data_IF_326110225366
#
_entry.id   IF_326110225366
#
_cell.length_a   1.000
_cell.length_b   1.000
_cell.length_c   1.000
_cell.angle_alpha   90.00
_cell.angle_beta   90.00
_cell.angle_gamma   90.00
#
_symmetry.space_group_name_H-M   'P 1'
#
loop_
_entity.id
_entity.type
_entity.pdbx_description
1 polymer ?
#
# COMPACT_ATOMS: atom_id res chain seq x y z
N UNK A 1 -2.22 -26.30 7.03
CA UNK A 1 -1.60 -25.02 6.07
C UNK A 1 -0.18 -26.00 6.23
N UNK A 2 0.26 -25.82 4.86
CA UNK A 2 1.97 -26.24 4.62
C UNK A 2 2.49 -24.97 5.50
N UNK A 3 4.09 -25.31 5.70
CA UNK A 3 4.70 -24.28 6.23
C UNK A 3 5.37 -23.16 4.97
N UNK A 4 5.65 -22.33 5.48
CA UNK A 4 6.19 -21.33 4.31
C UNK A 4 7.94 -21.64 4.10
N UNK A 5 8.13 -22.14 3.25
CA UNK A 5 9.46 -22.54 2.81
C UNK A 5 10.38 -21.58 2.25
N UNK A 6 11.31 -21.05 3.19
CA UNK A 6 12.84 -19.65 3.28
C UNK A 6 13.65 -20.50 2.84
N UNK A 7 14.71 -19.65 2.33
CA UNK A 7 15.66 -19.56 1.98
C UNK A 7 16.34 -18.20 2.61
N UNK A 8 17.59 -18.45 3.19
CA UNK A 8 17.70 -17.27 4.15
C UNK A 8 19.67 -16.92 3.07
N UNK A 9 20.01 -15.91 2.64
CA UNK A 9 21.18 -15.53 1.98
C UNK A 9 21.72 -14.29 2.49
N UNK A 10 22.58 -14.28 3.44
CA UNK A 10 23.37 -13.34 4.31
C UNK A 10 24.77 -13.75 3.77
N UNK A 11 25.74 -12.53 3.49
CA UNK A 11 27.58 -12.34 3.13
C UNK A 11 27.81 -12.88 5.20
N UNK A 12 27.13 -12.40 6.10
CA UNK A 12 27.47 -12.77 7.61
C UNK A 12 26.68 -14.10 7.68
N UNK A 13 27.99 -14.94 8.43
CA UNK A 13 27.32 -15.79 9.05
C UNK A 13 26.35 -15.84 10.37
N UNK A 14 26.50 -14.84 10.97
CA UNK A 14 26.06 -14.69 12.44
C UNK A 14 24.53 -13.93 11.82
N UNK A 15 24.59 -12.88 10.53
CA UNK A 15 23.38 -12.15 10.13
C UNK A 15 22.36 -13.44 9.88
N UNK A 16 22.72 -14.36 8.87
CA UNK A 16 22.44 -15.91 8.36
C UNK A 16 21.22 -16.22 9.86
N UNK A 17 22.40 -16.75 10.43
CA UNK A 17 22.14 -17.41 12.16
C UNK A 17 21.52 -16.94 12.45
N UNK A 18 20.87 -15.35 12.62
CA UNK A 18 19.72 -14.54 13.75
C UNK A 18 18.74 -14.54 13.13
N UNK A 19 18.92 -14.16 11.52
CA UNK A 19 17.43 -14.45 10.43
C UNK A 19 16.62 -15.54 10.67
N UNK A 20 17.71 -16.97 10.30
CA UNK A 20 16.70 -18.20 10.57
C UNK A 20 16.86 -18.60 11.91
N UNK A 21 17.37 -18.16 13.36
CA UNK A 21 16.68 -18.38 14.75
C UNK A 21 15.44 -17.87 14.72
N UNK A 22 15.22 -16.16 14.35
CA UNK A 22 13.69 -15.44 14.49
C UNK A 22 12.99 -16.20 13.72
N UNK A 23 13.55 -17.16 12.43
CA UNK A 23 12.01 -17.86 11.53
C UNK A 23 11.65 -19.20 12.72
N UNK A 24 12.14 -19.70 12.90
CA UNK A 24 12.50 -20.69 13.44
C UNK A 24 11.69 -20.93 14.56
N UNK A 25 11.26 -19.46 15.42
CA UNK A 25 10.31 -19.10 15.96
C UNK A 25 9.06 -19.08 16.26
N UNK A 26 8.49 -19.54 14.52
CA UNK A 26 7.21 -19.68 14.32
C UNK A 26 7.15 -20.84 13.48
N UNK A 27 6.37 -22.19 14.13
CA UNK A 27 6.53 -23.39 13.15
C UNK A 27 5.73 -23.35 12.37
N UNK A 28 4.95 -22.07 11.40
CA UNK A 28 4.58 -22.41 9.88
C UNK A 28 5.40 -22.03 8.98
N UNK A 29 7.06 -21.53 9.59
CA UNK A 29 8.12 -21.58 8.67
C UNK A 29 9.17 -22.69 8.37
N UNK A 30 9.42 -22.41 7.81
CA UNK A 30 10.85 -24.10 7.53
C UNK A 30 12.14 -23.26 6.60
N UNK A 31 12.76 -23.15 7.10
CA UNK A 31 14.11 -22.51 7.35
C UNK A 31 14.96 -23.79 6.45
N UNK A 32 14.90 -24.06 5.07
CA UNK A 32 15.23 -24.84 3.95
C UNK A 32 16.73 -25.10 4.05
N UNK A 33 17.82 -23.87 3.68
CA UNK A 33 18.61 -23.81 4.10
C UNK A 33 18.98 -22.13 4.03
N UNK A 34 20.66 -22.14 4.16
CA UNK A 34 20.95 -20.73 4.22
C UNK A 34 21.94 -20.68 2.87
N UNK A 35 22.32 -19.35 2.87
CA UNK A 35 23.49 -18.72 1.62
C UNK A 35 24.78 -17.92 1.92
N UNK A 36 25.76 -18.10 1.70
CA UNK A 36 26.65 -16.84 1.99
C UNK A 36 27.27 -16.15 0.55
N UNK A 37 27.31 -16.57 -0.28
CA UNK A 37 26.98 -15.91 -1.68
C UNK A 37 25.55 -15.91 -2.93
N UNK A 38 25.75 -14.58 -3.72
CA UNK A 38 24.74 -15.15 -4.71
C UNK A 38 24.48 -16.47 -5.18
N UNK A 39 26.05 -16.79 -6.06
CA UNK A 39 25.73 -17.95 -6.40
C UNK A 39 25.49 -19.22 -5.77
N UNK A 40 25.68 -19.41 -4.69
CA UNK A 40 25.05 -20.19 -3.90
C UNK A 40 23.64 -20.47 -3.28
N UNK A 41 23.03 -19.17 -3.12
CA UNK A 41 21.96 -19.12 -2.68
C UNK A 41 20.89 -19.59 -4.05
N UNK A 42 21.51 -19.09 -5.67
CA UNK A 42 20.63 -19.67 -6.82
C UNK A 42 20.85 -20.56 -6.84
N UNK A 43 21.96 -21.69 -6.66
CA UNK A 43 22.16 -22.91 -7.12
C UNK A 43 20.95 -23.58 -6.03
N UNK A 44 21.10 -23.05 -4.56
CA UNK A 44 20.47 -23.80 -3.36
C UNK A 44 18.90 -23.65 -3.32
N UNK A 45 18.68 -22.44 -4.11
CA UNK A 45 17.24 -22.42 -4.59
C UNK A 45 16.88 -22.71 -5.93
N UNK A 46 17.28 -23.32 -7.06
CA UNK A 46 16.66 -24.51 -7.88
C UNK A 46 16.83 -25.85 -7.06
N UNK A 47 17.55 -26.40 -6.01
CA UNK A 47 17.48 -27.41 -5.70
C UNK A 47 16.27 -27.58 -4.32
N UNK A 48 16.18 -27.14 -3.46
CA UNK A 48 15.06 -26.49 -2.46
C UNK A 48 13.74 -26.03 -2.67
N UNK A 49 13.47 -25.31 -3.76
CA UNK A 49 12.69 -24.71 -4.30
C UNK A 49 11.71 -23.47 -3.11
N UNK A 50 12.15 -22.45 -2.67
CA UNK A 50 11.75 -22.40 -1.14
C UNK A 50 10.81 -21.22 -1.75
N UNK A 51 10.26 -20.90 -1.06
CA UNK A 51 8.53 -19.65 -1.23
C UNK A 51 9.49 -18.00 -1.15
N UNK A 52 9.92 -18.46 -0.02
CA UNK A 52 10.62 -17.02 -0.16
C UNK A 52 12.28 -16.94 0.20
N UNK A 53 12.91 -16.17 -0.38
CA UNK A 53 14.49 -15.68 -0.30
C UNK A 53 14.64 -14.33 0.84
N UNK A 54 15.30 -14.58 2.02
CA UNK A 54 15.66 -13.51 2.52
C UNK A 54 16.64 -12.87 2.40
N UNK A 55 17.16 -11.82 1.67
CA UNK A 55 18.56 -11.54 0.84
C UNK A 55 19.16 -10.27 1.55
N UNK A 56 20.56 -10.16 1.87
CA UNK A 56 20.88 -8.60 2.16
C UNK A 56 21.56 -8.40 0.70
N UNK A 57 21.25 -7.13 0.34
CA UNK A 57 21.46 -6.36 -0.71
C UNK A 57 22.99 -6.42 -1.68
N UNK A 58 24.09 -6.87 -1.03
CA UNK A 58 25.35 -7.21 -1.66
C UNK A 58 25.55 -8.70 -1.11
N UNK A 59 26.32 -9.35 -1.84
CA UNK A 59 27.50 -10.14 -1.37
C UNK A 59 28.77 -10.26 -1.86
N UNK A 60 29.72 -11.07 -2.22
CA UNK A 60 31.04 -10.58 -2.51
C UNK A 60 31.10 -11.49 -3.89
N UNK A 61 30.61 -12.02 -4.56
CA UNK A 61 30.54 -12.22 -5.93
C UNK A 61 29.18 -11.43 -7.01
N UNK A 62 28.08 -11.06 -6.05
CA UNK A 62 26.98 -10.50 -6.92
C UNK A 62 25.93 -9.73 -6.29
N UNK A 63 25.15 -8.68 -6.87
CA UNK A 63 24.73 -7.78 -5.87
C UNK A 63 22.99 -8.77 -6.11
N UNK A 64 22.11 -8.36 -5.22
CA UNK A 64 20.61 -8.49 -5.27
C UNK A 64 20.23 -8.43 -6.38
N UNK A 65 20.21 -7.85 -7.20
CA UNK A 65 19.65 -7.67 -8.51
C UNK A 65 19.74 -8.71 -9.47
N UNK A 66 21.35 -9.15 -9.13
CA UNK A 66 21.98 -9.72 -10.40
C UNK A 66 21.04 -11.23 -10.07
N UNK A 67 21.18 -11.57 -8.83
CA UNK A 67 20.62 -12.97 -8.53
C UNK A 67 19.36 -13.03 -8.43
N UNK A 68 18.42 -11.86 -8.27
CA UNK A 68 16.84 -11.81 -8.85
C UNK A 68 16.77 -12.06 -10.07
N UNK A 69 17.58 -11.32 -11.05
CA UNK A 69 17.38 -11.45 -12.08
C UNK A 69 17.54 -12.69 -12.63
N UNK A 70 18.42 -13.44 -12.37
CA UNK A 70 18.83 -14.61 -12.51
C UNK A 70 17.75 -15.95 -12.19
N UNK A 71 17.60 -15.25 -11.20
CA UNK A 71 15.62 -16.59 -10.30
C UNK A 71 14.91 -16.55 -11.18
N UNK A 72 14.83 -15.30 -11.79
CA UNK A 72 13.46 -15.32 -12.87
C UNK A 72 13.72 -15.84 -14.04
N UNK A 73 14.62 -15.86 -14.45
CA UNK A 73 14.68 -17.08 -15.62
C UNK A 73 14.76 -18.52 -15.26
N UNK A 74 14.58 -19.17 -14.09
CA UNK A 74 14.41 -20.23 -13.50
C UNK A 74 13.27 -20.83 -13.62
N UNK A 75 12.72 -22.06 -13.75
CA UNK A 75 11.85 -22.70 -13.78
C UNK A 75 11.29 -22.90 -12.05
N UNK A 76 11.18 -21.54 -11.35
CA UNK A 76 10.85 -21.87 -9.63
C UNK A 76 10.19 -20.69 -9.41
N UNK A 77 9.17 -20.84 -8.58
CA UNK A 77 8.27 -19.68 -8.22
C UNK A 77 8.98 -19.19 -7.18
N UNK A 78 9.25 -18.42 -6.77
CA UNK A 78 9.60 -17.62 -5.57
C UNK A 78 10.02 -16.14 -5.57
N UNK A 79 9.65 -15.54 -3.75
CA UNK A 79 9.75 -14.06 -3.55
C UNK A 79 11.12 -13.88 -2.93
N UNK A 80 11.60 -12.47 -3.10
CA UNK A 80 12.61 -12.25 -2.36
C UNK A 80 12.62 -10.96 -1.70
N UNK A 81 12.58 -11.25 -0.12
CA UNK A 81 12.77 -10.21 0.39
C UNK A 81 13.84 -9.38 0.98
N UNK A 82 14.28 -7.92 1.01
CA UNK A 82 15.36 -8.06 1.46
C UNK A 82 15.78 -7.60 2.71
N UNK A 83 16.60 -7.64 3.65
CA UNK A 83 17.31 -7.33 4.92
C UNK A 83 18.26 -7.40 5.09
N UNK A 84 18.68 -6.18 5.45
CA UNK A 84 19.91 -5.47 5.70
C UNK A 84 20.20 -4.31 6.52
N UNK A 85 21.51 -3.98 6.97
CA UNK A 85 21.83 -2.59 7.45
C UNK A 85 22.02 -1.90 6.38
N UNK A 86 22.20 -2.07 5.23
CA UNK A 86 22.44 -0.87 3.93
C UNK A 86 21.32 -0.77 3.11
N UNK A 87 20.07 -1.70 3.39
CA UNK A 87 18.92 -1.96 2.92
C UNK A 87 17.79 -0.41 2.92
N UNK A 88 18.32 0.86 3.00
CA UNK A 88 17.65 1.85 2.61
C UNK A 88 17.13 2.69 1.48
N UNK A 89 16.38 3.89 1.41
CA UNK A 89 15.69 4.48 0.08
C UNK A 89 16.44 5.04 -1.01
N UNK A 90 17.40 5.77 0.09
CA UNK A 90 18.86 6.40 -0.92
C UNK A 90 19.91 5.27 -1.53
N UNK A 91 20.01 4.61 -1.46
CA UNK A 91 20.56 3.47 -1.35
C UNK A 91 20.42 3.12 -3.21
N UNK A 92 21.48 3.23 -4.33
CA UNK A 92 20.88 3.08 -5.52
C UNK A 92 20.75 1.69 -5.49
N UNK A 93 21.48 0.72 -4.82
CA UNK A 93 21.37 -1.14 -5.23
C UNK A 93 19.72 -1.52 -4.71
N UNK A 94 19.24 -0.74 -3.82
CA UNK A 94 17.87 -1.45 -3.34
C UNK A 94 16.57 -0.96 -4.34
N UNK A 95 17.19 0.22 -4.83
CA UNK A 95 16.27 0.52 -6.57
C UNK A 95 16.55 -0.27 -7.66
N UNK A 96 17.44 -0.63 -7.86
CA UNK A 96 18.58 -2.35 -8.71
C UNK A 96 17.78 -3.32 -8.24
N UNK A 97 17.68 -3.70 -6.94
CA UNK A 97 17.02 -4.84 -6.67
C UNK A 97 15.51 -4.80 -6.11
N UNK A 98 14.71 -3.79 -6.32
CA UNK A 98 13.64 -3.69 -6.15
C UNK A 98 12.45 -3.67 -7.69
N UNK A 99 13.67 -3.09 -9.13
CA UNK A 99 13.61 -3.22 -10.22
C UNK A 99 13.52 -4.45 -10.86
N UNK A 100 14.29 -5.42 -10.22
CA UNK A 100 14.61 -6.48 -10.68
C UNK A 100 13.48 -7.71 -10.19
N UNK A 101 12.75 -7.07 -9.32
CA UNK A 101 11.63 -8.12 -9.01
C UNK A 101 11.89 -8.12 -7.12
N UNK A 102 12.31 -7.71 -6.29
CA UNK A 102 12.68 -8.02 -5.01
C UNK A 102 10.87 -7.38 -4.75
N UNK A 103 10.47 -8.08 -3.80
CA UNK A 103 9.01 -8.24 -3.30
C UNK A 103 9.10 -7.17 -2.27
N UNK A 104 9.76 -7.11 -1.09
CA UNK A 104 9.81 -6.34 0.22
C UNK A 104 10.93 -6.01 0.18
N UNK A 105 11.39 -4.76 1.30
CA UNK A 105 12.57 -4.39 2.26
C UNK A 105 12.34 -4.29 3.62
N UNK A 106 13.41 -4.26 4.19
CA UNK A 106 13.56 -3.90 5.73
C UNK A 106 14.97 -3.61 5.63
N UNK A 107 14.67 -2.26 6.61
CA UNK A 107 16.70 -1.87 7.47
C UNK A 107 16.92 -2.60 8.48
N UNK A 108 17.41 -3.35 8.55
CA UNK A 108 17.76 -3.98 10.31
C UNK A 108 18.90 -4.80 9.89
N UNK A 109 19.77 -4.19 11.06
CA UNK A 109 21.33 -4.41 11.73
C UNK A 109 21.26 -5.91 11.67
N UNK A 110 20.52 -6.99 11.55
CA UNK A 110 20.24 -8.60 11.92
C UNK A 110 20.69 -8.62 13.29
N UNK A 111 21.13 -7.57 14.54
CA UNK A 111 21.18 -8.25 15.79
C UNK A 111 20.02 -9.13 16.40
N UNK A 112 20.24 -9.59 17.65
CA UNK A 112 18.80 -10.54 18.09
C UNK A 112 17.97 -9.19 18.74
N UNK A 113 18.24 -8.37 19.50
CA UNK A 113 17.51 -7.35 19.55
C UNK A 113 16.54 -6.68 18.58
N UNK A 114 17.02 -6.10 17.66
CA UNK A 114 16.54 -5.07 16.45
C UNK A 114 15.80 -6.30 15.84
N UNK A 115 15.92 -7.75 15.32
CA UNK A 115 15.16 -8.69 15.13
C UNK A 115 14.10 -8.77 15.98
N UNK A 116 14.49 -9.04 17.19
CA UNK A 116 12.57 -8.89 18.07
C UNK A 116 11.84 -8.51 17.79
N UNK A 117 12.51 -6.57 17.58
CA UNK A 117 11.75 -5.66 18.17
C UNK A 117 10.65 -5.74 16.35
N UNK A 118 11.57 -6.37 15.25
CA UNK A 118 11.08 -6.30 14.24
C UNK A 118 10.31 -7.36 13.18
N UNK A 119 10.06 -8.71 14.49
CA UNK A 119 9.79 -9.84 14.30
C UNK A 119 8.59 -10.07 14.00
N UNK A 120 7.49 -9.72 14.33
CA UNK A 120 6.05 -9.68 13.85
C UNK A 120 6.29 -9.03 11.81
N UNK A 121 6.88 -8.32 12.04
CA UNK A 121 7.10 -7.49 10.59
C UNK A 121 7.37 -8.48 9.57
N UNK A 122 8.65 -9.07 10.22
CA UNK A 122 9.54 -10.07 9.09
C UNK A 122 9.22 -11.61 9.14
N UNK A 123 8.21 -11.89 9.84
CA UNK A 123 7.36 -13.00 9.82
C UNK A 123 6.41 -12.74 9.04
N UNK A 124 5.45 -11.73 9.28
CA UNK A 124 4.50 -11.22 8.47
C UNK A 124 4.65 -11.02 7.03
N UNK A 125 5.97 -10.34 6.00
CA UNK A 125 6.17 -10.15 5.25
C UNK A 125 6.69 -11.62 4.64
N UNK A 126 6.95 -12.47 5.45
CA UNK A 126 7.86 -13.63 4.57
C UNK A 126 5.94 -14.87 4.59
N UNK A 127 5.20 -14.53 5.05
CA UNK A 127 4.00 -15.15 5.09
C UNK A 127 3.35 -14.66 3.41
N UNK A 128 3.69 -13.44 3.40
CA UNK A 128 2.53 -12.99 2.44
C UNK A 128 3.37 -13.11 1.06
N UNK A 129 4.91 -12.86 1.17
CA UNK A 129 5.52 -13.52 0.09
C UNK A 129 5.29 -14.79 -0.55
N UNK A 130 5.27 -15.60 0.46
CA UNK A 130 4.97 -17.05 0.83
C UNK A 130 3.77 -17.25 -0.17
N UNK A 131 2.63 -16.63 0.04
CA UNK A 131 1.77 -16.85 -0.52
C UNK A 131 1.69 -15.77 -2.25
N UNK A 132 2.30 -14.90 -2.54
CA UNK A 132 2.25 -14.31 -3.52
C UNK A 132 3.56 -14.85 -3.92
N UNK A 133 4.57 -15.62 -3.63
CA UNK A 133 4.76 -17.12 -4.50
C UNK A 133 4.47 -17.56 -5.71
N UNK A 134 2.87 -17.90 -5.25
CA UNK A 134 2.19 -18.71 -5.89
C UNK A 134 2.06 -18.10 -7.70
N UNK A 135 2.14 -16.75 -7.71
CA UNK A 135 2.18 -16.14 -9.06
C UNK A 135 3.15 -14.90 -8.51
N UNK A 136 4.18 -15.03 -9.78
CA UNK A 136 4.99 -14.10 -10.40
C UNK A 136 6.76 -14.13 -9.57
N UNK A 137 7.92 -14.34 -10.59
CA UNK A 137 8.13 -13.69 -11.20
C UNK A 137 9.01 -13.85 -12.54
N UNK A 138 8.26 -12.28 -13.78
CA UNK A 138 9.00 -11.98 -14.26
C UNK A 138 9.17 -10.03 -14.46
N UNK A 139 9.79 -9.46 -13.42
CA UNK A 139 10.10 -8.15 -13.99
C UNK A 139 11.19 -7.99 -14.70
N UNK A 140 10.62 -8.28 -15.82
CA UNK A 140 11.17 -7.56 -17.17
C UNK A 140 10.16 -7.83 -18.33
N UNK A 141 8.81 -7.30 -17.97
CA UNK A 141 8.16 -6.24 -18.25
C UNK A 141 7.46 -5.42 -17.63
N UNK A 142 8.10 -4.32 -17.37
CA UNK A 142 7.55 -2.91 -17.14
C UNK A 142 6.21 -3.43 -17.65
N UNK A 143 5.13 -3.16 -16.77
CA UNK A 143 4.04 -3.52 -16.98
C UNK A 143 3.62 -2.86 -18.33
N UNK A 144 2.95 -3.51 -19.01
CA UNK A 144 2.54 -3.67 -20.48
C UNK A 144 1.16 -3.40 -20.22
N UNK A 145 0.80 -2.65 -19.44
CA UNK A 145 -0.44 -2.65 -18.96
C UNK A 145 -0.77 -1.01 -18.61
N UNK A 146 0.39 -0.22 -18.90
CA UNK A 146 0.28 1.00 -19.18
C UNK A 146 -1.43 1.19 -20.23
N UNK A 147 -2.28 0.39 -20.38
CA UNK A 147 -3.69 -0.27 -21.01
C UNK A 147 -4.35 -0.77 -19.77
N UNK A 148 -3.89 -0.89 -18.41
CA UNK A 148 -5.34 -1.43 -17.42
C UNK A 148 -5.32 -0.34 -16.59
N UNK A 149 -4.66 0.69 -16.15
CA UNK A 149 -4.55 1.58 -15.84
C UNK A 149 -4.89 2.80 -16.12
N UNK A 150 -5.54 2.48 -17.61
CA UNK A 150 -7.11 3.58 -18.47
C UNK A 150 -8.21 3.39 -18.07
N UNK A 151 -9.06 4.86 -17.82
CA UNK A 151 -10.24 4.38 -18.25
C UNK A 151 -11.39 4.98 -16.58
N UNK A 152 -10.66 3.94 -15.70
CA UNK A 152 -10.92 3.88 -14.27
C UNK A 152 -11.54 4.36 -13.78
N UNK A 153 -11.17 6.17 -13.34
CA UNK A 153 -11.90 7.24 -13.11
C UNK A 153 -12.24 8.00 -14.55
N UNK A 154 -12.45 7.62 -15.39
CA UNK A 154 -13.03 8.48 -16.07
C UNK A 154 -14.63 8.73 -16.43
N UNK A 155 -15.42 7.84 -15.51
CA UNK A 155 -17.14 7.69 -15.85
C UNK A 155 -17.36 8.29 -14.34
N UNK A 156 -16.38 8.48 -13.37
CA UNK A 156 -16.46 8.73 -11.84
C UNK A 156 -17.05 10.30 -11.39
N UNK A 157 -18.11 10.13 -10.64
CA UNK A 157 -18.99 11.26 -10.15
C UNK A 157 -18.08 11.73 -8.47
N UNK A 158 -17.45 11.13 -7.96
CA UNK A 158 -16.34 11.34 -7.09
C UNK A 158 -15.44 10.54 -6.53
N UNK A 159 -14.51 10.81 -6.49
CA UNK A 159 -13.29 10.78 -5.92
C UNK A 159 -12.53 10.64 -4.53
N UNK A 160 -12.19 9.79 -3.75
CA UNK A 160 -12.02 10.28 -2.61
C UNK A 160 -10.51 9.41 -2.12
N UNK A 161 -9.43 10.00 -1.69
CA UNK A 161 -8.08 9.56 -0.99
C UNK A 161 -8.16 9.52 0.14
N UNK A 162 -7.88 8.13 0.86
CA UNK A 162 -7.76 7.94 2.48
C UNK A 162 -6.15 7.74 2.37
N UNK A 163 -5.62 8.83 3.25
CA UNK A 163 -4.12 8.75 3.25
C UNK A 163 -3.85 8.65 4.75
N UNK A 164 -3.10 7.77 5.47
CA UNK A 164 -2.79 8.48 6.90
C UNK A 164 -2.03 9.51 6.52
N UNK A 165 -2.31 10.30 7.99
CA UNK A 165 -1.14 12.16 8.09
C UNK A 165 0.28 12.03 7.93
N UNK A 166 1.03 10.56 8.31
CA UNK A 166 2.32 10.54 8.81
C UNK A 166 2.64 10.68 7.09
N UNK A 167 1.67 10.36 6.06
CA UNK A 167 2.30 10.07 4.39
C UNK A 167 1.99 11.11 3.72
N UNK A 168 1.48 12.41 4.73
CA UNK A 168 0.57 13.32 3.71
C UNK A 168 1.97 13.60 2.36
N UNK A 169 3.20 14.07 3.40
CA UNK A 169 3.94 14.78 2.16
C UNK A 169 4.41 13.52 1.00
N UNK A 170 4.48 12.36 0.83
CA UNK A 170 4.59 11.68 -0.37
C UNK A 170 3.06 12.15 -1.19
N UNK A 171 1.98 12.46 -0.89
CA UNK A 171 1.00 12.79 -1.37
C UNK A 171 1.34 14.03 -2.28
N UNK A 172 1.75 15.43 -2.38
CA UNK A 172 2.11 16.11 -2.38
C UNK A 172 2.84 16.11 -3.60
N UNK A 173 3.70 15.23 -3.95
CA UNK A 173 4.39 14.89 -5.41
C UNK A 173 2.91 13.93 -6.01
N UNK A 174 2.50 13.21 -5.67
CA UNK A 174 1.39 12.59 -6.47
C UNK A 174 0.23 13.41 -6.82
N UNK A 175 -0.28 14.75 -5.91
CA UNK A 175 -1.18 15.81 -6.28
C UNK A 175 -1.02 16.64 -7.44
N UNK A 176 0.41 16.78 -7.26
CA UNK A 176 1.48 18.17 -8.35
C UNK A 176 1.07 18.02 -9.89
N UNK A 177 0.16 19.26 -10.18
CA UNK A 177 -0.17 19.36 -11.46
C UNK A 177 -1.55 18.28 -11.73
N UNK A 178 -2.07 18.10 -10.93
CA UNK A 178 -3.80 17.40 -10.88
C UNK A 178 -5.08 19.12 -11.58
N UNK A 179 -5.18 18.68 -12.30
CA UNK A 179 -6.61 19.38 -12.77
C UNK A 179 -7.74 18.52 -12.46
N UNK A 180 -8.93 19.15 -11.73
CA UNK A 180 -10.46 18.54 -11.52
C UNK A 180 -10.68 18.97 -12.65
N UNK A 181 -11.78 18.55 -14.07
CA UNK A 181 -12.80 18.55 -14.77
C UNK A 181 -13.96 19.17 -14.64
N UNK A 182 -14.82 19.51 -15.33
CA UNK A 182 -16.48 20.13 -14.85
C UNK A 182 -17.17 18.87 -15.07
N UNK A 183 -16.91 17.70 -15.09
CA UNK A 183 -18.12 16.60 -15.65
C UNK A 183 -17.58 15.48 -14.38
N UNK A 184 -17.18 15.30 -13.77
CA UNK A 184 -16.59 14.35 -13.16
C UNK A 184 -15.39 14.82 -12.02
N UNK A 185 -15.01 14.53 -11.04
CA UNK A 185 -15.67 15.00 -9.65
C UNK A 185 -14.98 15.22 -8.74
N UNK A 186 -15.31 16.12 -7.65
CA UNK A 186 -15.03 16.35 -6.53
C UNK A 186 -13.89 14.90 -5.95
N UNK A 187 -12.78 15.61 -6.13
CA UNK A 187 -11.22 14.82 -5.46
C UNK A 187 -11.77 15.11 -3.72
N UNK A 188 -11.90 14.34 -2.88
CA UNK A 188 -11.57 14.45 -1.47
C UNK A 188 -10.20 13.67 -1.07
N UNK A 189 -9.28 14.49 0.12
CA UNK A 189 -8.44 13.87 0.65
C UNK A 189 -8.62 13.89 2.07
N UNK A 190 -8.85 12.64 2.87
CA UNK A 190 -9.25 12.57 4.17
C UNK A 190 -7.78 11.78 4.26
N UNK A 191 -6.86 13.17 5.62
CA UNK A 191 -6.20 12.21 6.23
C UNK A 191 -6.50 11.85 7.46
N UNK A 192 -6.20 10.55 8.29
CA UNK A 192 -7.01 9.95 9.57
C UNK A 192 -5.56 10.30 10.69
N UNK A 193 -5.85 10.74 11.71
CA UNK A 193 -4.40 10.98 12.88
C UNK A 193 -4.09 12.10 12.59
N UNK A 194 -3.62 12.82 14.15
CA UNK A 194 -2.47 14.25 13.89
C UNK A 194 -2.88 14.95 14.90
N UNK A 195 -1.71 15.73 15.51
CA UNK A 195 -2.15 17.42 15.85
C UNK A 195 -1.50 18.03 15.37
N UNK A 196 -0.74 18.33 13.86
CA UNK A 196 0.02 18.81 13.35
C UNK A 196 -0.39 19.53 12.04
N UNK A 197 -1.39 19.56 11.51
CA UNK A 197 -3.05 19.60 10.95
C UNK A 197 -2.88 20.57 10.18
N UNK A 198 -2.79 21.90 10.59
CA UNK A 198 -2.95 23.65 9.86
C UNK A 198 -1.86 23.75 8.84
N UNK A 199 -0.14 23.33 9.33
CA UNK A 199 0.87 23.21 8.99
C UNK A 199 0.81 22.75 7.83
N UNK A 200 0.48 21.24 7.39
CA UNK A 200 0.20 20.24 6.89
C UNK A 200 -0.27 20.61 5.40
N UNK A 201 -1.60 21.20 6.32
CA UNK A 201 -2.74 21.79 5.07
C UNK A 201 -2.27 22.87 3.90
N UNK A 202 -1.30 24.14 4.67
CA UNK A 202 -0.70 25.12 4.20
C UNK A 202 0.51 24.53 3.06
N UNK A 203 0.81 23.38 3.70
CA UNK A 203 2.42 23.04 3.14
C UNK A 203 1.80 22.51 1.41
N UNK A 204 0.29 21.32 2.18
CA UNK A 204 -0.34 21.31 0.71
C UNK A 204 -0.12 22.28 -0.32
N UNK A 205 -1.26 23.25 0.30
CA UNK A 205 -1.85 23.96 -0.78
C UNK A 205 -0.81 25.02 -1.62
N UNK A 206 0.43 24.42 -0.63
CA UNK A 206 1.35 25.67 -1.65
C UNK A 206 2.00 24.31 -2.86
N UNK A 207 2.09 23.34 -2.63
CA UNK A 207 2.46 22.28 -3.53
C UNK A 207 1.58 21.82 -4.39
N UNK A 208 0.12 21.91 -3.78
CA UNK A 208 -0.96 20.89 -5.34
C UNK A 208 -1.57 22.57 -5.88
N UNK A 209 -1.47 23.79 -5.12
CA UNK A 209 -1.91 25.47 -5.73
C UNK A 209 -3.08 25.33 -5.47
N UNK A 210 -3.91 26.49 -5.96
CA UNK A 210 -5.20 27.51 -5.29
C UNK A 210 -6.36 26.63 -5.28
N UNK A 211 -6.05 25.65 -6.15
CA UNK A 211 -7.38 24.43 -6.22
C UNK A 211 -8.34 23.87 -5.18
N UNK A 212 -7.20 23.48 -4.41
CA UNK A 212 -7.62 22.76 -3.07
C UNK A 212 -7.99 23.21 -1.78
N UNK A 213 -9.71 23.32 -1.78
CA UNK A 213 -10.79 23.91 -0.80
C UNK A 213 -10.50 23.33 0.52
N UNK A 214 -10.84 23.97 1.32
CA UNK A 214 -11.33 22.92 3.31
C UNK A 214 -12.22 21.99 2.85
N UNK A 215 -12.66 20.78 3.20
CA UNK A 215 -13.88 19.92 3.23
C UNK A 215 -14.92 20.74 4.72
N UNK A 216 -14.96 21.47 4.36
CA UNK A 216 -16.26 22.16 5.04
C UNK A 216 -17.74 22.16 5.49
N UNK A 217 -18.24 21.65 6.26
CA UNK A 217 -19.60 21.59 6.48
C UNK A 217 -20.86 21.92 5.49
N UNK A 218 -21.36 21.54 4.98
CA UNK A 218 -22.32 22.04 3.69
C UNK A 218 -21.43 22.49 2.26
N UNK A 219 -20.28 22.17 2.30
CA UNK A 219 -19.65 22.26 0.63
C UNK A 219 -20.31 21.71 0.08
N UNK A 220 -20.44 22.08 -1.29
CA UNK A 220 -21.27 21.84 -2.57
C UNK A 220 -20.51 21.09 -3.62
N UNK A 221 -20.99 19.60 -3.45
CA UNK A 221 -20.67 18.69 -4.34
C UNK A 221 -21.44 18.79 -5.96
N UNK A 222 -20.94 19.89 -6.37
CA UNK A 222 -20.73 20.54 -8.12
C UNK A 222 -19.36 19.90 -9.29
N UNK A 223 -19.34 18.78 -9.10
CA UNK A 223 -18.01 19.38 -9.92
C UNK A 223 -16.81 20.05 -9.55
N UNK A 224 -16.21 19.44 -10.35
CA UNK A 224 -14.49 20.33 -10.64
C UNK A 224 -13.31 20.93 -9.19
N UNK A 225 -13.84 20.62 -7.93
CA UNK A 225 -13.48 20.84 -7.02
C UNK A 225 -12.28 19.60 -6.29
N UNK A 226 -11.37 20.13 -5.51
CA UNK A 226 -10.59 19.08 -4.92
C UNK A 226 -10.55 19.75 -3.44
N UNK A 227 -10.87 18.60 -2.65
CA UNK A 227 -11.27 19.49 -1.23
C UNK A 227 -10.45 18.29 -0.03
N UNK A 228 -10.11 18.90 0.59
CA UNK A 228 -8.96 18.24 1.72
C UNK A 228 -9.53 18.72 3.17
N UNK A 229 -9.75 17.23 3.74
CA UNK A 229 -10.16 17.22 5.20
C UNK A 229 -9.26 16.32 6.18
N UNK A 230 -9.02 17.07 7.35
CA UNK A 230 -8.23 15.98 8.56
C UNK A 230 -9.54 15.21 9.17
N UNK A 231 -9.77 14.23 9.20
CA UNK A 231 -11.30 13.53 9.97
C UNK A 231 -10.50 13.72 10.98
N UNK A 232 -11.62 13.98 12.16
CA UNK A 232 -11.15 14.30 13.68
C UNK A 232 -12.06 13.55 14.72
N UNK A 233 -12.53 14.71 15.24
CA UNK A 233 -13.64 14.57 16.17
C UNK A 233 -15.24 13.76 15.63
N UNK A 234 -15.55 14.32 14.51
CA UNK A 234 -16.52 14.47 13.59
C UNK A 234 -15.94 13.43 12.16
N UNK A 235 -16.88 12.80 12.37
CA UNK A 235 -16.81 11.89 10.63
C UNK A 235 -17.39 12.46 9.29
N UNK A 236 -16.35 12.64 8.36
CA UNK A 236 -16.95 13.33 7.30
C UNK A 236 -17.81 12.55 6.14
N UNK A 237 -19.11 12.76 5.90
CA UNK A 237 -19.66 11.95 5.29
C UNK A 237 -20.36 12.70 3.55
N UNK A 238 -20.72 12.14 2.94
CA UNK A 238 -21.77 12.88 1.95
C UNK A 238 -23.54 12.39 2.12
N UNK A 239 -23.76 14.17 2.28
CA UNK A 239 -24.93 14.45 2.75
C UNK A 239 -25.97 14.97 1.67
N UNK A 240 -26.74 15.52 1.96
CA UNK A 240 -27.92 16.44 1.28
C UNK A 240 -27.48 17.85 1.54
N UNK A 241 -27.57 19.03 1.21
CA UNK A 241 -28.66 20.36 1.44
C UNK A 241 -30.03 20.25 1.39
N UNK A 242 -30.16 21.42 1.69
CA UNK A 242 -31.98 21.91 2.20
C UNK A 242 -31.93 22.03 0.30
N UNK A 243 -31.67 21.81 -0.63
CA UNK A 243 -31.83 22.22 -1.89
C UNK A 243 -32.03 20.65 -2.73
N UNK A 244 -31.70 19.69 -1.95
CA UNK A 244 -31.73 18.09 -2.71
C UNK A 244 -30.37 18.15 -3.01
N UNK A 245 -29.38 18.69 -3.00
CA UNK A 245 -27.77 18.30 -4.23
C UNK A 245 -26.87 17.76 -2.87
N UNK A 246 -25.89 16.69 -3.33
CA UNK A 246 -25.04 16.39 -2.70
C UNK A 246 -23.96 17.35 -1.69
N UNK A 247 -23.80 17.34 -0.83
CA UNK A 247 -22.77 18.27 0.10
C UNK A 247 -21.72 17.24 1.31
N UNK A 248 -20.66 18.08 1.38
CA UNK A 248 -20.18 17.95 2.72
C UNK A 248 -20.77 17.75 3.98
N UNK A 249 -20.96 16.63 4.80
CA UNK A 249 -22.05 17.29 6.10
C UNK A 249 -21.16 16.01 7.52
N UNK A 250 -20.35 17.13 8.12
CA UNK A 250 -19.88 16.46 8.76
C UNK A 250 -20.80 16.40 10.44
N UNK A 251 -20.76 15.18 11.04
CA UNK A 251 -21.44 14.27 11.62
C UNK A 251 -20.37 14.01 13.12
N UNK A 252 -21.38 13.89 14.40
CA UNK A 252 -20.74 13.11 15.32
C UNK A 252 -20.66 11.79 14.93
N UNK A 253 -19.35 11.76 15.80
CA UNK A 253 -18.97 10.12 15.34
C UNK A 253 -19.84 9.46 16.50
N UNK A 254 -20.09 8.07 15.92
CA UNK A 254 -20.76 7.74 17.06
C UNK A 254 -19.65 6.97 18.34
N UNK A 255 -19.56 7.50 19.31
CA UNK A 255 -18.69 7.39 20.28
C UNK A 255 -19.16 5.62 20.89
N UNK A 256 -18.02 4.99 20.73
CA UNK A 256 -17.59 4.00 21.72
C UNK A 256 -16.91 3.79 22.57
N UNK A 257 -16.88 4.27 23.88
CA UNK A 257 -16.04 3.95 24.41
C UNK A 257 -14.18 5.15 24.57
N UNK A 258 -14.64 6.17 24.05
CA UNK A 258 -14.01 7.58 24.90
C UNK A 258 -12.33 7.80 23.60
N UNK A 259 -12.70 6.91 22.69
CA UNK A 259 -11.39 7.22 21.88
C UNK A 259 -12.23 7.25 20.36
N UNK A 260 -12.70 8.93 20.10
CA UNK A 260 -13.10 8.80 19.05
C UNK A 260 -12.03 8.65 17.43
N UNK A 261 -12.29 7.45 16.92
CA UNK A 261 -11.67 7.10 15.60
C UNK A 261 -12.30 7.70 14.82
N UNK A 262 -11.65 9.38 13.93
CA UNK A 262 -12.37 9.07 12.54
C UNK A 262 -12.39 8.14 11.85
N UNK A 263 -13.64 8.08 10.75
CA UNK A 263 -13.33 7.06 10.23
C UNK A 263 -13.18 7.28 8.33
N UNK A 264 -12.31 6.69 7.56
CA UNK A 264 -12.56 6.64 6.27
C UNK A 264 -13.85 5.83 5.98
N UNK A 265 -13.96 4.38 6.59
CA UNK A 265 -15.24 3.76 6.34
C UNK A 265 -16.11 4.84 6.34
N UNK A 266 -16.70 5.86 7.26
CA UNK A 266 -18.30 6.36 7.31
C UNK A 266 -17.97 7.25 5.85
N UNK A 267 -16.91 8.11 5.24
CA UNK A 267 -16.63 8.81 3.62
C UNK A 267 -17.14 7.67 2.94
N UNK A 268 -16.53 6.62 2.77
CA UNK A 268 -16.68 5.82 1.52
C UNK A 268 -18.11 4.98 1.63
N UNK A 269 -18.47 4.95 2.84
CA UNK A 269 -20.07 4.36 2.60
C UNK A 269 -21.28 5.52 2.22
N UNK A 270 -21.00 6.50 3.06
CA UNK A 270 -21.88 7.25 2.19
C UNK A 270 -21.40 7.97 0.83
N UNK A 271 -20.50 7.94 0.24
CA UNK A 271 -20.17 8.19 -1.68
C UNK A 271 -20.66 7.07 -1.44
N UNK A 272 -20.85 5.37 -1.39
CA UNK A 272 -21.15 4.49 -1.92
C UNK A 272 -22.82 4.55 -2.25
N UNK A 273 -23.91 5.16 -1.09
CA UNK A 273 -25.16 5.23 -0.97
C UNK A 273 -25.20 5.97 -2.34
N UNK A 274 -24.45 7.75 -2.47
CA UNK A 274 -24.76 8.65 -2.77
C UNK A 274 -24.36 8.70 -4.52
N UNK A 275 -23.01 7.75 -4.60
CA UNK A 275 -22.84 8.05 -5.94
C UNK A 275 -22.67 6.39 -6.57
N UNK A 276 -23.26 5.35 -5.51
CA UNK A 276 -23.12 4.35 -6.31
C UNK A 276 -21.64 4.08 -7.06
N UNK A 277 -22.07 3.52 -8.73
CA UNK A 277 -21.15 2.94 -9.31
C UNK A 277 -20.31 3.93 -10.25
N UNK A 278 -20.70 5.28 -9.81
CA UNK A 278 -19.97 6.73 -10.38
C UNK A 278 -18.91 7.18 -8.85
N UNK A 279 -18.68 6.36 -7.72
CA UNK A 279 -17.84 6.24 -6.81
C UNK A 279 -16.57 6.02 -7.24
N UNK A 280 -15.61 6.14 -6.36
CA UNK A 280 -14.10 5.78 -6.80
C UNK A 280 -13.52 6.27 -5.28
N UNK A 281 -13.37 5.08 -4.68
CA UNK A 281 -11.81 5.43 -3.44
C UNK A 281 -10.32 4.88 -3.63
N UNK A 282 -9.43 5.84 -3.34
CA UNK A 282 -7.90 5.25 -3.33
C UNK A 282 -7.78 5.26 -1.67
N UNK A 283 -7.22 4.01 -1.29
CA UNK A 283 -6.39 3.87 -0.15
C UNK A 283 -5.12 4.32 0.07
N UNK A 284 -4.76 4.90 0.44
CA UNK A 284 -2.84 5.27 0.37
C UNK A 284 -2.16 4.96 1.65
N UNK A 285 -1.17 3.84 1.74
CA UNK A 285 -0.99 3.52 2.98
C UNK A 285 -1.80 3.04 4.06
N UNK A 286 -1.41 3.47 5.34
CA UNK A 286 -2.35 2.85 6.36
C UNK A 286 -2.11 1.58 6.65
N UNK A 287 -1.65 1.68 8.08
CA UNK A 287 -1.92 -0.08 9.10
C UNK A 287 -2.87 -0.63 9.70
N UNK A 288 -3.96 0.34 9.49
CA UNK A 288 -5.36 0.20 10.18
C UNK A 288 -6.26 -0.35 9.78
N UNK A 289 -7.33 -0.64 9.99
CA UNK A 289 -8.85 -1.58 9.58
C UNK A 289 -9.32 -0.24 9.08
N UNK A 290 -9.49 0.94 9.36
CA UNK A 290 -10.32 2.27 8.80
C UNK A 290 -9.87 1.88 7.30
N UNK A 291 -10.88 2.07 6.24
CA UNK A 291 -10.87 2.74 4.91
C UNK A 291 -11.77 1.29 3.88
N UNK A 292 -11.13 0.38 5.14
CA UNK A 292 -11.67 -1.31 4.49
C UNK A 292 -13.25 -2.09 4.27
N UNK A 293 -14.12 -1.10 5.28
CA UNK A 293 -14.98 -1.59 4.95
C UNK A 293 -15.94 -0.57 3.99
N UNK A 294 -15.52 0.52 4.38
CA UNK A 294 -15.81 1.57 2.76
C UNK A 294 -15.73 0.88 1.73
N UNK A 295 -14.42 0.99 1.11
CA UNK A 295 -13.97 0.04 0.19
C UNK A 295 -15.02 -0.89 -0.23
N UNK A 296 -15.10 -1.87 0.38
CA UNK A 296 -16.77 -3.03 0.12
C UNK A 296 -17.26 -2.52 0.04
N UNK A 297 -18.25 -1.26 0.56
CA UNK A 297 -19.22 -0.44 0.69
C UNK A 297 -19.43 0.06 -0.95
N UNK A 298 -18.31 0.53 -1.34
CA UNK A 298 -18.30 1.50 -2.84
C UNK A 298 -18.07 -0.13 -4.08
N UNK A 299 -17.39 -1.02 -3.51
CA UNK A 299 -17.13 -1.96 -4.39
C UNK A 299 -18.71 -3.01 -4.50
N UNK A 300 -19.60 -3.29 -3.63
CA UNK A 300 -20.98 -3.49 -3.28
C UNK A 300 -21.69 -3.08 -4.36
N UNK A 301 -21.83 -1.71 -4.67
CA UNK A 301 -22.64 -0.88 -5.39
C UNK A 301 -21.47 -0.52 -6.74
N UNK A 302 -20.46 -1.44 -6.95
CA UNK A 302 -20.28 -1.24 -8.62
C UNK A 302 -19.30 -0.21 -8.28
N UNK A 303 -18.85 0.78 -7.84
CA UNK A 303 -17.77 2.00 -7.50
C UNK A 303 -16.45 1.09 -7.67
N UNK A 304 -15.69 2.29 -8.08
CA UNK A 304 -14.22 2.26 -8.24
C UNK A 304 -13.20 1.95 -7.05
N UNK A 305 -12.86 0.70 -6.77
CA UNK A 305 -11.65 0.86 -5.35
C UNK A 305 -9.89 0.58 -5.86
N UNK A 306 -9.45 1.35 -5.45
CA UNK A 306 -7.63 1.48 -5.96
C UNK A 306 -7.02 1.28 -4.45
N UNK A 307 -5.89 0.75 -4.42
CA UNK A 307 -5.05 0.13 -3.02
C UNK A 307 -3.69 0.83 -3.71
N UNK A 308 -3.01 1.93 -2.91
CA UNK A 308 -1.71 1.66 -2.87
C UNK A 308 -1.12 0.77 -2.29
N UNK A 309 -0.55 -0.30 -3.21
CA UNK A 309 0.01 -1.74 -2.49
C UNK A 309 -0.39 -2.39 -1.19
N UNK A 310 -0.54 -3.08 -1.44
CA UNK A 310 -1.36 -3.74 -0.06
C UNK A 310 -0.55 -4.30 0.72
N UNK A 311 -0.60 -3.31 1.94
CA UNK A 311 -0.40 -4.04 3.52
C UNK A 311 -0.39 -5.02 4.03
N UNK A 312 0.31 -6.07 4.53
CA UNK A 312 -0.01 -7.16 5.51
C UNK A 312 -1.23 -6.99 6.26
N UNK A 313 -1.18 -6.21 6.92
CA UNK A 313 -2.19 -5.67 7.60
C UNK A 313 -3.72 -5.32 7.20
N UNK A 314 -3.47 -4.51 6.11
CA UNK A 314 -4.32 -4.45 4.87
C UNK A 314 -5.53 -5.90 4.70
N UNK A 315 -4.59 -7.10 4.00
CA UNK A 315 -4.63 -7.91 3.50
C UNK A 315 -5.44 -8.69 4.66
N UNK A 316 -4.68 -8.89 5.60
CA UNK A 316 -5.09 -9.67 7.15
C UNK A 316 -6.45 -9.05 7.19
N UNK A 317 -6.49 -7.61 7.14
CA UNK A 317 -8.09 -7.26 7.96
C UNK A 317 -8.91 -7.60 6.54
N UNK A 318 -9.07 -7.54 5.45
CA UNK A 318 -9.70 -7.52 4.06
C UNK A 318 -9.96 -9.13 4.19
N UNK A 319 -9.44 -9.86 4.68
CA UNK A 319 -9.76 -11.40 4.47
C UNK A 319 -10.47 -12.06 5.74
N UNK A 320 -10.39 -11.16 7.43
CA UNK A 320 -10.39 -11.61 8.34
C UNK A 320 -11.59 -10.80 8.28
N UNK A 321 -12.35 -9.39 8.07
CA UNK A 321 -13.53 -8.83 7.90
C UNK A 321 -14.45 -9.16 6.91
N UNK A 322 -13.33 -9.40 5.93
CA UNK A 322 -14.63 -9.19 4.28
C UNK A 322 -13.87 -10.61 3.60
N UNK A 323 -14.76 -12.03 4.19
CA UNK A 323 -14.14 -13.01 3.68
C UNK A 323 -14.10 -13.45 1.78
N UNK A 324 -15.37 -12.76 1.72
CA UNK A 324 -16.17 -12.67 0.33
C UNK A 324 -15.41 -11.91 -0.47
N UNK A 325 -15.00 -10.81 0.05
CA UNK A 325 -15.12 -8.91 -0.56
C UNK A 325 -14.15 -9.47 -1.88
N UNK A 326 -14.29 -8.80 -2.92
CA UNK A 326 -13.44 -9.06 -4.48
C UNK A 326 -12.49 -8.25 -4.24
N UNK A 327 -11.30 -8.47 -4.79
CA UNK A 327 -9.64 -7.55 -4.39
C UNK A 327 -10.21 -6.17 -5.03
N UNK A 328 -9.53 -5.42 -4.18
CA UNK A 328 -9.72 -3.81 -5.01
C UNK A 328 -9.52 -4.12 -6.50
N UNK A 329 -9.93 -3.12 -7.07
CA UNK A 329 -9.85 -3.00 -9.09
C UNK A 329 -8.53 -2.87 -9.35
N UNK A 330 -7.61 -2.26 -8.58
CA UNK A 330 -6.21 -2.39 -8.71
C UNK A 330 -5.46 -2.18 -7.81
N UNK A 331 -4.39 -2.77 -7.65
CA UNK A 331 -3.26 -2.86 -6.73
C UNK A 331 -2.02 -2.13 -7.30
N UNK A 332 -1.54 -0.84 -6.82
CA UNK A 332 -0.33 -0.35 -7.66
C UNK A 332 0.72 0.60 -7.12
N UNK A 333 1.39 0.59 -7.11
CA UNK A 333 2.29 1.56 -6.28
C UNK A 333 1.99 3.14 -6.28
N UNK A 334 2.44 4.04 -5.86
CA UNK A 334 1.80 5.41 -5.96
C UNK A 334 1.82 5.93 -7.43
N UNK A 335 2.87 5.63 -7.39
CA UNK A 335 3.81 6.64 -8.97
C UNK A 335 3.11 5.75 -9.90
N UNK A 336 2.15 4.87 -9.86
CA UNK A 336 1.51 4.33 -11.23
C UNK A 336 0.15 4.44 -11.12
N UNK A 337 -0.41 4.82 -10.19
CA UNK A 337 -2.00 5.10 -9.46
C UNK A 337 -1.87 6.88 -9.86
N UNK A 338 -1.12 7.60 -9.86
CA UNK A 338 -0.42 9.22 -10.30
C UNK A 338 -1.22 9.31 -12.07
N UNK A 339 -0.96 7.83 -12.78
CA UNK A 339 -1.19 8.08 -14.12
C UNK A 339 -3.11 8.29 -14.40
N UNK A 340 -3.93 7.86 -13.39
CA UNK A 340 -4.96 7.65 -13.00
C UNK A 340 -5.60 9.08 -13.06
N UNK A 341 -4.91 9.66 -12.45
CA UNK A 341 -5.52 11.04 -11.86
C UNK A 341 -4.99 12.67 -13.00
N UNK A 342 -4.44 12.02 -14.06
CA UNK A 342 -4.85 12.42 -15.60
C UNK A 342 -6.55 12.39 -16.00
N UNK A 343 -6.95 10.98 -15.44
CA UNK A 343 -8.64 10.93 -16.19
C UNK A 343 -9.60 11.97 -15.88
N UNK A 344 -8.99 12.69 -13.78
CA UNK A 344 -9.79 13.38 -13.49
C UNK A 344 -9.77 15.08 -14.34
N UNK A 345 -9.00 15.10 -15.53
CA UNK A 345 -8.67 16.99 -15.88
C UNK A 345 -9.54 16.76 -16.89
#
# INVERSE_FOLDING_TARGET
>A
MNAVKVLVADPSDEGAEQIAKLLATNPRIEVLATARTGAECIRKAALTRPHVITMDLQFKDMNAAQVISTLSTMPIKVSVYLIGPYVARENPMLQEALDAGAFDFIRCRRTLGELETYQRQIINTIFVAGLSAAKQIPRKEGIKNAGVLTNLLKDKRMVAIGIAAERLEELAGFLAGIRVGIRADVVLIAAAGGEKTQSLQNSLRELVGFQLEPAVHNAGLNGGHLYFSFIRKQDLVVGIDVTGRPCLTLVESPGDSGQVKPRLDALFKSMAERFREKAAAILVGGDGTDGIYGLKAIQDVGGMTLVETLSLEFLRSLRKWLPNAKIPHAVAPLEDLRVLMKELA
#
